data_IF_260553434400
#
_entry.id   IF_260553434400
#
_cell.length_a   1.000
_cell.length_b   1.000
_cell.length_c   1.000
_cell.angle_alpha   90.00
_cell.angle_beta   90.00
_cell.angle_gamma   90.00
#
_symmetry.space_group_name_H-M   'P 1'
#
loop_
_entity.id
_entity.type
_entity.pdbx_description
1 polymer ?
#
# COMPACT_ATOMS: atom_id res chain seq x y z
N UNK A 1 18.97 -19.76 20.20
CA UNK A 1 17.94 -19.51 19.35
C UNK A 1 17.46 -17.76 19.10
N UNK A 2 17.17 -17.88 17.72
CA UNK A 2 16.71 -16.28 17.48
C UNK A 2 15.77 -16.32 17.27
N UNK A 3 14.92 -14.81 17.85
CA UNK A 3 13.49 -14.67 18.14
C UNK A 3 12.92 -13.87 16.87
N UNK A 4 12.10 -14.47 16.81
CA UNK A 4 11.08 -13.73 15.04
C UNK A 4 9.84 -13.39 15.59
N UNK A 5 9.09 -12.21 15.91
CA UNK A 5 8.19 -12.01 15.45
C UNK A 5 7.46 -11.60 14.32
N UNK A 6 6.46 -12.13 14.14
CA UNK A 6 5.95 -12.61 13.20
C UNK A 6 4.31 -11.41 12.86
N UNK A 7 4.19 -10.59 12.27
CA UNK A 7 2.73 -9.88 11.36
C UNK A 7 1.98 -10.83 11.23
N UNK A 8 0.54 -11.95 12.41
CA UNK A 8 -0.44 -12.36 11.40
C UNK A 8 -1.32 -11.83 11.39
N UNK A 9 -1.53 -11.34 9.75
CA UNK A 9 -2.57 -10.51 9.32
C UNK A 9 -4.28 -11.77 9.44
N UNK A 10 -4.03 -12.84 9.40
CA UNK A 10 -4.71 -13.60 9.00
C UNK A 10 -4.98 -14.07 7.55
N UNK A 11 -4.20 -13.94 6.60
CA UNK A 11 -4.14 -14.38 5.10
C UNK A 11 -2.58 -15.45 5.16
N UNK A 12 -3.35 -16.15 4.21
CA UNK A 12 -2.47 -17.57 4.07
C UNK A 12 -1.00 -17.19 3.84
N UNK A 13 -0.23 -15.52 2.95
CA UNK A 13 0.92 -15.12 3.01
C UNK A 13 1.88 -15.33 4.49
N UNK A 14 1.21 -14.77 5.58
CA UNK A 14 1.42 -14.36 6.32
C UNK A 14 1.59 -16.26 7.28
N UNK A 15 0.64 -16.47 7.29
CA UNK A 15 0.62 -18.03 7.77
C UNK A 15 1.71 -18.80 7.43
N UNK A 16 1.78 -19.46 5.74
CA UNK A 16 3.14 -19.72 5.49
C UNK A 16 4.49 -19.40 5.83
N UNK A 17 4.57 -17.79 6.28
CA UNK A 17 5.90 -17.20 6.69
C UNK A 17 6.13 -17.53 7.81
N UNK A 18 5.25 -17.94 8.78
CA UNK A 18 5.12 -18.09 10.17
C UNK A 18 5.46 -19.22 10.61
N UNK A 19 4.89 -20.56 9.30
CA UNK A 19 5.19 -21.82 9.35
C UNK A 19 6.88 -21.81 8.87
N UNK A 20 7.24 -21.30 7.88
CA UNK A 20 8.51 -21.74 7.57
C UNK A 20 9.98 -20.94 8.59
N UNK A 21 9.20 -20.29 9.15
CA UNK A 21 9.93 -19.27 10.35
C UNK A 21 10.21 -20.57 11.10
N UNK A 22 9.31 -21.11 11.83
CA UNK A 22 8.95 -22.16 12.89
C UNK A 22 9.84 -23.26 12.53
N UNK A 23 9.81 -23.82 11.35
CA UNK A 23 10.62 -25.02 10.56
C UNK A 23 12.11 -24.56 10.84
N UNK A 24 12.70 -23.11 10.11
CA UNK A 24 14.23 -23.04 10.33
C UNK A 24 14.35 -23.01 11.65
N UNK A 25 13.59 -23.45 12.71
CA UNK A 25 14.18 -23.17 13.70
C UNK A 25 14.08 -22.47 14.86
N UNK A 26 13.48 -21.23 14.54
CA UNK A 26 13.47 -19.59 15.24
C UNK A 26 12.72 -19.83 16.15
N UNK A 27 12.88 -18.62 17.03
CA UNK A 27 11.56 -18.75 18.31
C UNK A 27 10.52 -17.68 17.84
N UNK A 28 9.63 -18.48 17.26
CA UNK A 28 8.70 -17.68 16.76
C UNK A 28 7.11 -17.04 17.52
N UNK A 29 7.06 -15.84 17.58
CA UNK A 29 5.92 -15.35 18.50
C UNK A 29 4.74 -14.44 17.17
N UNK A 30 3.58 -14.65 17.36
CA UNK A 30 2.79 -14.45 16.28
C UNK A 30 1.73 -13.01 17.09
N UNK A 31 2.28 -11.99 15.94
CA UNK A 31 1.39 -10.61 16.83
C UNK A 31 0.17 -10.22 15.73
N UNK A 32 -0.95 -10.20 15.67
CA UNK A 32 -1.96 -9.44 14.87
C UNK A 32 -1.81 -7.88 15.36
N UNK A 33 -2.11 -7.07 14.01
CA UNK A 33 -1.96 -5.79 14.90
C UNK A 33 -3.58 -5.26 14.05
N UNK A 34 -4.37 -4.50 15.66
CA UNK A 34 -5.62 -4.05 15.16
C UNK A 34 -5.32 -2.53 14.51
N UNK A 35 -5.30 -2.32 13.64
CA UNK A 35 -4.75 -1.04 13.09
C UNK A 35 -6.24 -0.24 12.40
N UNK A 36 -7.48 -0.19 12.51
CA UNK A 36 -8.59 -0.04 12.39
C UNK A 36 -10.01 -0.19 13.06
N UNK A 37 -10.21 0.23 13.59
CA UNK A 37 -12.05 0.40 13.85
C UNK A 37 -12.86 1.18 13.82
N UNK A 38 -13.67 1.04 13.02
CA UNK A 38 -14.37 2.29 13.00
C UNK A 38 -16.35 2.54 13.38
N UNK A 39 -16.35 2.58 14.28
CA UNK A 39 -17.87 1.98 14.65
C UNK A 39 -18.76 2.90 14.38
N UNK A 40 -18.36 3.84 14.02
CA UNK A 40 -19.32 4.88 12.82
C UNK A 40 -20.02 4.15 11.15
N UNK A 41 -18.77 3.75 10.41
CA UNK A 41 -19.22 3.52 9.12
C UNK A 41 -19.75 1.95 8.51
N UNK A 42 -19.42 1.15 9.92
CA UNK A 42 -20.15 0.15 9.58
C UNK A 42 -21.69 -0.28 9.26
N UNK A 43 -22.01 -0.24 8.09
CA UNK A 43 -23.55 -0.29 7.47
C UNK A 43 -24.18 -2.26 7.66
N UNK A 44 -22.60 -3.13 7.76
CA UNK A 44 -22.94 -4.90 8.35
C UNK A 44 -22.32 -4.67 9.58
N UNK A 45 -23.48 -5.76 10.65
CA UNK A 45 -22.54 -6.01 11.90
C UNK A 45 -21.54 -6.48 12.12
N UNK A 46 -21.13 -7.15 11.11
CA UNK A 46 -19.52 -7.80 11.09
C UNK A 46 -18.27 -6.81 10.82
N UNK A 47 -17.82 -6.74 12.00
CA UNK A 47 -16.07 -6.45 12.46
C UNK A 47 -15.24 -7.27 11.43
N UNK A 48 -14.56 -6.49 10.37
CA UNK A 48 -14.21 -8.10 9.39
C UNK A 48 -12.56 -7.98 10.34
N UNK A 49 -12.01 -7.50 11.30
CA UNK A 49 -10.76 -7.58 11.61
C UNK A 49 -10.82 -8.95 12.84
N UNK A 50 -12.34 -9.09 13.14
CA UNK A 50 -12.27 -10.44 13.94
C UNK A 50 -12.07 -11.61 13.15
N UNK A 51 -12.62 -11.19 12.16
CA UNK A 51 -12.59 -12.95 11.36
C UNK A 51 -11.10 -13.34 11.18
N UNK A 52 -10.61 -12.09 10.74
CA UNK A 52 -8.74 -11.70 10.22
C UNK A 52 -8.06 -12.37 11.88
N UNK A 53 -8.75 -11.85 12.92
CA UNK A 53 -8.02 -12.20 13.99
C UNK A 53 -8.19 -13.46 14.70
N UNK A 54 -9.66 -14.30 14.20
CA UNK A 54 -9.92 -15.64 14.36
C UNK A 54 -8.64 -16.77 13.50
N UNK A 55 -8.64 -16.35 12.24
CA UNK A 55 -7.65 -16.99 11.10
C UNK A 55 -6.71 -17.06 12.12
N UNK A 56 -5.93 -15.90 12.33
CA UNK A 56 -4.81 -15.33 12.59
C UNK A 56 -4.21 -17.20 14.26
N UNK A 57 -5.67 -16.69 15.25
CA UNK A 57 -4.85 -17.55 16.13
C UNK A 57 -5.26 -19.07 15.45
N UNK A 58 -6.17 -19.33 14.79
CA UNK A 58 -6.24 -20.73 14.71
C UNK A 58 -5.18 -21.48 13.41
N UNK A 59 -4.23 -20.31 12.67
CA UNK A 59 -2.97 -20.22 12.30
C UNK A 59 -1.70 -20.76 13.52
N UNK A 60 -2.08 -19.85 14.41
CA UNK A 60 -0.95 -19.88 15.27
C UNK A 60 -1.08 -20.93 16.49
N UNK A 61 -2.08 -21.62 16.60
CA UNK A 61 -2.31 -22.78 17.57
C UNK A 61 -1.79 -23.93 16.59
N UNK A 62 -2.22 -23.69 15.32
CA UNK A 62 -1.74 -25.28 14.49
C UNK A 62 -0.08 -25.10 14.20
N UNK A 63 0.47 -24.22 14.64
CA UNK A 63 1.86 -23.79 14.24
C UNK A 63 2.62 -24.74 15.17
N UNK A 64 1.70 -23.87 16.52
CA UNK A 64 2.24 -24.43 17.91
C UNK A 64 3.14 -22.67 18.10
N UNK A 65 2.82 -21.74 18.27
CA UNK A 65 3.72 -20.40 18.22
C UNK A 65 2.44 -19.67 19.24
N UNK A 66 3.23 -19.16 20.47
CA UNK A 66 2.65 -18.22 20.92
C UNK A 66 1.82 -16.76 20.09
N UNK A 67 0.53 -16.69 20.70
CA UNK A 67 0.22 -15.23 20.02
C UNK A 67 -0.47 -14.11 21.03
N UNK A 68 -0.01 -13.15 20.03
CA UNK A 68 -0.83 -11.92 20.60
C UNK A 68 -1.63 -10.63 20.02
N UNK A 69 -2.53 -9.79 20.37
CA UNK A 69 -2.95 -8.82 20.12
C UNK A 69 -2.52 -7.45 20.08
N UNK A 70 -2.39 -6.54 19.70
CA UNK A 70 -1.91 -5.47 19.80
C UNK A 70 -3.32 -4.28 19.26
N UNK A 71 -2.89 -2.94 19.72
CA UNK A 71 -3.91 -2.48 19.31
C UNK A 71 -3.11 -1.01 19.23
N UNK A 72 -2.87 -0.80 17.26
CA UNK A 72 -2.48 0.10 16.32
C UNK A 72 -3.18 1.46 16.01
N UNK A 73 -4.60 1.04 16.34
CA UNK A 73 -5.36 2.16 15.98
C UNK A 73 -5.78 4.10 15.96
N UNK A 74 -4.94 4.06 16.76
CA UNK A 74 -4.54 5.39 17.35
C UNK A 74 -3.49 6.23 16.64
N UNK A 75 -2.28 5.49 16.63
CA UNK A 75 -1.15 5.95 15.70
C UNK A 75 -1.37 5.80 14.01
N UNK A 76 -2.53 4.39 13.95
CA UNK A 76 -2.63 4.39 12.51
C UNK A 76 -3.37 5.57 11.73
N UNK A 77 -4.39 5.86 12.52
CA UNK A 77 -5.02 7.34 12.30
C UNK A 77 -4.55 8.60 12.47
N UNK A 78 -3.55 8.84 13.19
CA UNK A 78 -2.64 9.92 13.55
C UNK A 78 -1.73 10.05 12.14
N UNK A 79 -1.19 9.09 11.84
CA UNK A 79 -0.30 8.97 10.47
C UNK A 79 -0.47 8.28 9.44
N UNK A 80 -1.60 7.51 9.41
CA UNK A 80 -1.92 7.10 7.60
C UNK A 80 -3.52 8.07 7.20
N UNK A 81 -4.61 7.96 8.40
CA UNK A 81 -5.63 8.01 8.13
C UNK A 81 -5.80 9.98 7.92
N UNK A 82 -5.05 10.57 8.68
CA UNK A 82 -5.05 12.48 8.64
C UNK A 82 -4.36 12.22 7.80
N UNK A 83 -3.12 11.88 7.39
CA UNK A 83 -2.28 11.83 6.28
C UNK A 83 -3.10 12.00 4.74
N UNK A 84 -3.88 11.16 4.48
CA UNK A 84 -4.32 10.79 3.52
C UNK A 84 -5.74 11.74 3.53
N UNK A 85 -6.33 12.35 3.88
CA UNK A 85 -7.56 13.04 3.91
C UNK A 85 -6.55 14.58 3.60
N UNK A 86 -5.31 14.59 4.21
CA UNK A 86 -5.39 15.67 3.76
C UNK A 86 -4.39 16.16 2.79
N UNK A 87 -3.61 15.03 2.31
CA UNK A 87 -3.27 14.52 0.96
C UNK A 87 -4.45 14.79 -0.44
N UNK A 88 -5.32 14.20 -0.02
CA UNK A 88 -6.77 14.24 -0.85
C UNK A 88 -7.56 15.64 -0.82
N UNK A 89 -7.79 16.33 0.32
CA UNK A 89 -7.26 18.00 0.27
C UNK A 89 -6.93 18.54 -0.60
N UNK A 90 -5.89 17.85 -0.78
CA UNK A 90 -4.60 19.04 -0.89
C UNK A 90 -4.37 18.73 -2.71
N UNK A 91 -5.82 17.65 -3.33
CA UNK A 91 -5.47 17.56 -4.89
C UNK A 91 -4.74 16.40 -5.10
N UNK A 92 -3.84 16.08 -4.07
CA UNK A 92 -3.20 14.63 -4.29
C UNK A 92 -3.18 13.18 -4.04
N UNK A 93 -3.19 12.42 -4.67
CA UNK A 93 -3.36 10.75 -4.48
C UNK A 93 -2.57 10.04 -3.87
N UNK A 94 -2.69 10.08 -2.64
CA UNK A 94 -1.54 9.05 -1.62
C UNK A 94 -1.06 8.03 -1.84
N UNK A 95 -0.67 7.18 -1.22
CA UNK A 95 -0.74 6.13 -1.43
C UNK A 95 0.05 5.52 0.10
N UNK A 96 -1.20 5.09 0.62
CA UNK A 96 -1.20 5.08 2.21
C UNK A 96 -0.38 3.58 2.45
N UNK A 97 -0.34 2.44 1.64
CA UNK A 97 0.18 1.43 1.96
C UNK A 97 1.79 1.34 2.14
N UNK A 98 2.38 2.34 1.45
CA UNK A 98 3.78 2.92 1.41
C UNK A 98 4.09 3.35 2.75
N UNK A 99 3.28 4.05 3.15
CA UNK A 99 3.21 4.89 4.23
C UNK A 99 3.06 3.65 5.21
N UNK A 100 2.20 2.99 5.55
CA UNK A 100 1.58 2.19 6.54
C UNK A 100 2.96 1.12 6.72
N UNK A 101 3.79 0.59 5.88
CA UNK A 101 4.79 -0.51 6.19
C UNK A 101 6.05 0.95 6.50
N UNK A 102 6.15 1.66 6.33
CA UNK A 102 7.13 2.43 6.58
C UNK A 102 6.82 2.98 8.21
N UNK A 103 5.46 3.21 8.67
CA UNK A 103 5.00 3.89 9.42
C UNK A 103 5.09 3.13 11.13
N UNK A 104 3.70 2.38 10.56
CA UNK A 104 3.42 0.87 10.99
C UNK A 104 3.82 -0.58 10.93
N UNK A 105 4.03 -0.68 9.98
CA UNK A 105 4.38 -2.50 10.10
C UNK A 105 6.33 -2.44 10.10
N UNK A 106 7.03 -1.60 9.59
CA UNK A 106 8.48 -1.22 10.29
C UNK A 106 8.97 -0.32 10.96
N UNK A 107 8.06 0.47 11.89
CA UNK A 107 8.09 0.91 12.73
C UNK A 107 7.63 1.08 14.09
N UNK A 108 6.58 1.00 14.76
CA UNK A 108 5.89 0.23 15.87
C UNK A 108 5.51 -0.75 15.66
N UNK A 109 5.43 -1.78 14.93
CA UNK A 109 5.49 -3.47 15.03
C UNK A 109 6.55 -3.64 15.54
N UNK A 110 8.03 -3.27 14.81
CA UNK A 110 9.29 -3.42 15.21
C UNK A 110 9.28 -2.86 16.70
N UNK A 111 9.34 -1.65 16.85
CA UNK A 111 9.41 -1.08 18.41
C UNK A 111 8.30 -2.54 19.69
N UNK A 112 7.43 -2.62 19.00
CA UNK A 112 6.64 -3.85 20.00
C UNK A 112 7.29 -5.02 20.10
N UNK A 113 7.92 -5.59 18.79
CA UNK A 113 8.78 -6.97 18.81
C UNK A 113 10.02 -6.95 19.65
N UNK A 114 10.84 -5.55 19.15
CA UNK A 114 11.73 -5.73 20.62
C UNK A 114 11.60 -5.52 21.92
N UNK A 115 10.91 -4.96 22.47
CA UNK A 115 9.81 -5.30 23.82
C UNK A 115 9.76 -6.44 24.22
N UNK A 116 9.69 -7.37 22.75
CA UNK A 116 9.42 -8.85 23.47
C UNK A 116 10.50 -9.40 23.03
N UNK A 117 11.65 -8.78 23.44
CA UNK A 117 13.25 -9.52 22.95
C UNK A 117 13.53 -10.17 21.87
N UNK A 118 12.69 -9.42 20.74
CA UNK A 118 12.86 -10.24 19.13
C UNK A 118 13.98 -9.48 18.90
N UNK A 119 14.92 -10.24 17.87
CA UNK A 119 15.95 -10.29 17.20
C UNK A 119 15.69 -9.94 16.00
N UNK A 120 14.67 -10.09 15.10
CA UNK A 120 13.70 -9.91 13.89
C UNK A 120 12.79 -9.54 13.82
N UNK A 121 12.04 -9.06 12.81
CA UNK A 121 10.22 -8.27 12.59
C UNK A 121 10.12 -9.84 11.24
N UNK A 122 9.31 -10.47 11.29
CA UNK A 122 8.84 -11.20 9.95
C UNK A 122 7.25 -10.42 9.68
N UNK A 123 7.28 -10.89 7.86
CA UNK A 123 6.27 -10.21 6.98
C UNK A 123 5.87 -11.30 6.24
N UNK A 124 4.50 -11.63 6.17
CA UNK A 124 4.25 -12.04 4.72
C UNK A 124 4.32 -11.18 3.23
N UNK A 125 5.37 -10.52 3.33
CA UNK A 125 5.58 -9.47 1.92
C UNK A 125 6.74 -10.66 0.90
N UNK A 126 5.70 -10.35 -0.65
CA UNK A 126 6.89 -10.81 -1.64
C UNK A 126 7.99 -10.02 -2.22
N UNK A 127 8.73 -9.91 -1.52
CA UNK A 127 9.73 -9.33 -1.51
C UNK A 127 11.23 -10.25 -1.30
N UNK A 128 12.27 -9.80 -1.35
CA UNK A 128 13.69 -10.56 -0.69
C UNK A 128 14.80 -9.25 -0.20
N UNK A 129 15.59 -10.18 0.46
CA UNK A 129 16.43 -9.29 1.39
C UNK A 129 17.82 -9.93 1.32
N UNK A 130 18.91 -9.06 0.51
CA UNK A 130 20.22 -9.44 0.62
C UNK A 130 20.86 -8.23 1.80
N UNK A 131 22.66 -8.84 1.61
CA UNK A 131 23.28 -7.91 2.38
C UNK A 131 24.50 -8.10 1.74
N UNK A 132 25.19 -7.07 1.29
CA UNK A 132 26.82 -6.51 0.79
C UNK A 132 27.42 -5.79 1.61
N UNK A 133 29.00 -6.20 1.63
CA UNK A 133 29.63 -4.91 2.02
C UNK A 133 29.75 -3.62 1.28
N UNK A 134 29.98 -2.68 1.16
CA UNK A 134 30.16 -1.54 0.84
C UNK A 134 31.64 -1.56 0.83
N UNK A 135 32.30 -0.29 -0.60
CA UNK A 135 33.66 -0.43 -0.49
C UNK A 135 34.32 0.36 0.68
N UNK A 136 33.40 0.39 1.62
CA UNK A 136 34.09 0.88 2.85
C UNK A 136 34.09 0.15 4.25
N UNK A 137 33.50 -1.01 4.10
CA UNK A 137 33.12 -2.17 5.07
C UNK A 137 32.41 -2.47 5.51
N UNK A 138 30.87 -1.35 5.35
CA UNK A 138 29.86 -1.07 6.44
C UNK A 138 29.12 -1.92 5.52
N UNK A 139 28.36 -2.96 6.06
CA UNK A 139 27.26 -3.88 5.39
C UNK A 139 25.49 -3.00 4.97
N UNK A 140 25.72 -2.96 3.83
CA UNK A 140 24.59 -2.65 2.92
C UNK A 140 23.55 -3.56 2.86
N UNK A 141 22.24 -3.29 3.78
CA UNK A 141 21.01 -4.37 3.49
C UNK A 141 20.07 -3.59 1.90
N UNK A 142 20.11 -4.92 0.64
CA UNK A 142 19.18 -4.22 -0.43
C UNK A 142 17.93 -4.98 0.04
N UNK A 143 16.62 -4.13 -0.85
CA UNK A 143 15.30 -4.76 -0.94
C UNK A 143 15.68 -5.06 -1.83
N UNK A 144 15.03 -6.27 -2.77
CA UNK A 144 15.21 -7.28 -4.53
C UNK A 144 13.37 -7.19 -3.90
N UNK A 145 13.15 -7.23 -5.72
CA UNK A 145 11.88 -7.87 -5.95
C UNK A 145 11.94 -9.52 -5.33
N UNK A 146 10.47 -9.50 -5.52
CA UNK A 146 9.49 -11.16 -5.06
C UNK A 146 10.14 -11.92 -6.22
N UNK A 147 10.61 -13.03 -6.28
CA UNK A 147 10.24 -14.12 -7.13
C UNK A 147 9.13 -14.06 -8.19
N UNK A 148 8.12 -13.89 -7.35
CA UNK A 148 6.63 -13.86 -8.35
C UNK A 148 6.86 -12.26 -8.71
N UNK A 149 6.83 -12.30 -9.84
CA UNK A 149 6.89 -11.04 -10.30
C UNK A 149 5.33 -10.14 -10.37
N UNK A 150 4.45 -10.95 -10.79
CA UNK A 150 3.16 -10.74 -10.62
C UNK A 150 2.59 -10.26 -8.91
N UNK A 151 3.31 -10.69 -7.79
CA UNK A 151 2.83 -10.66 -6.52
C UNK A 151 4.02 -9.54 -5.97
N UNK A 152 5.34 -9.26 -6.21
CA UNK A 152 6.35 -8.42 -5.85
C UNK A 152 5.40 -7.50 -5.23
N UNK A 153 6.28 -7.18 -4.20
CA UNK A 153 5.59 -5.97 -3.05
C UNK A 153 6.91 -5.28 -2.88
N UNK A 154 7.99 -5.49 -3.39
CA UNK A 154 8.84 -4.24 -2.93
C UNK A 154 8.62 -3.06 -3.23
N UNK A 155 7.97 -2.48 -4.37
CA UNK A 155 7.35 -1.25 -4.26
C UNK A 155 6.78 -0.34 -3.14
N UNK A 156 5.78 -1.01 -2.38
CA UNK A 156 5.07 -0.88 -0.96
C UNK A 156 6.56 -0.66 0.06
N UNK A 157 7.58 -1.34 -0.01
CA UNK A 157 8.21 -1.15 0.99
C UNK A 157 9.52 -0.39 0.45
N UNK A 158 9.62 0.29 -0.40
CA UNK A 158 10.54 1.38 -1.15
C UNK A 158 11.06 2.32 -0.19
N UNK A 159 10.60 2.94 1.16
CA UNK A 159 10.85 3.56 2.01
C UNK A 159 11.49 2.92 3.39
N UNK A 160 11.66 1.52 3.19
CA UNK A 160 12.04 1.39 4.22
C UNK A 160 14.03 1.68 4.07
N UNK A 161 13.87 2.05 5.87
CA UNK A 161 15.51 2.19 5.90
C UNK A 161 16.15 1.00 6.21
N UNK A 162 17.89 1.53 6.57
CA UNK A 162 18.89 0.06 6.33
C UNK A 162 18.61 -0.46 8.11
N UNK A 163 18.30 0.41 8.88
CA UNK A 163 17.63 -0.09 10.45
C UNK A 163 16.55 -1.13 10.68
N UNK A 164 15.40 -0.88 9.54
CA UNK A 164 14.54 -1.11 9.71
C UNK A 164 14.49 -2.74 8.73
N UNK A 165 15.59 -2.54 7.81
CA UNK A 165 15.61 -3.77 6.56
C UNK A 165 16.39 -4.64 7.50
N UNK A 166 17.48 -3.82 8.28
CA UNK A 166 18.31 -5.02 8.85
C UNK A 166 17.48 -6.17 9.96
N UNK A 167 16.67 -5.44 10.44
CA UNK A 167 15.56 -6.50 11.70
C UNK A 167 14.51 -7.22 11.12
N UNK A 168 14.58 -6.94 9.43
CA UNK A 168 12.98 -7.63 8.77
C UNK A 168 13.88 -9.09 8.04
N UNK A 169 12.91 -10.05 8.00
CA UNK A 169 12.53 -11.12 6.84
C UNK A 169 11.70 -11.09 6.62
N UNK A 170 11.40 -11.90 5.48
CA UNK A 170 10.86 -11.98 4.18
C UNK A 170 10.60 -13.21 4.05
N UNK A 171 10.42 -14.53 4.90
CA UNK A 171 10.42 -15.87 4.01
C UNK A 171 9.65 -16.47 3.08
N UNK A 172 8.60 -15.89 2.44
CA UNK A 172 7.73 -16.07 1.29
C UNK A 172 8.62 -15.35 0.16
N UNK A 173 9.50 -14.52 0.12
CA UNK A 173 9.86 -13.70 -1.39
C UNK A 173 10.35 -14.62 -2.44
N UNK A 174 10.72 -15.41 -1.94
CA UNK A 174 11.76 -16.49 -3.04
C UNK A 174 10.49 -17.84 -3.65
N UNK A 175 9.24 -17.38 -3.81
CA UNK A 175 7.73 -18.39 -3.68
C UNK A 175 7.15 -17.61 -4.39
N UNK A 176 6.88 -18.76 -5.65
CA UNK A 176 5.80 -18.26 -6.41
C UNK A 176 4.25 -18.69 -5.28
N UNK A 177 3.15 -17.58 -5.79
CA UNK A 177 2.17 -17.45 -5.13
C UNK A 177 1.51 -18.73 -4.81
N UNK A 178 1.14 -19.49 -5.89
CA UNK A 178 0.83 -21.40 -6.42
C UNK A 178 1.73 -21.87 -5.04
N UNK A 179 2.75 -21.89 -5.21
CA UNK A 179 3.80 -22.53 -4.13
C UNK A 179 3.38 -21.93 -2.79
N UNK A 180 2.98 -21.02 -2.15
CA UNK A 180 2.27 -20.59 -1.10
C UNK A 180 1.52 -21.11 -1.11
N UNK A 181 0.50 -21.20 -1.58
CA UNK A 181 -1.07 -21.89 -1.50
C UNK A 181 -1.10 -23.05 -1.17
N UNK A 182 -0.12 -23.77 -1.89
CA UNK A 182 0.64 -25.80 -2.26
C UNK A 182 0.60 -25.51 -0.35
N UNK A 183 1.76 -25.09 -0.03
CA UNK A 183 2.27 -25.13 1.51
C UNK A 183 1.23 -25.01 2.79
N UNK A 184 0.40 -24.05 2.18
CA UNK A 184 -0.65 -24.07 3.16
C UNK A 184 -1.85 -25.32 3.16
N UNK A 185 -1.85 -25.65 2.22
CA UNK A 185 -3.42 -26.59 2.23
C UNK A 185 -2.35 -27.91 2.52
N UNK A 186 -1.03 -28.21 2.20
CA UNK A 186 -0.31 -29.16 2.70
C UNK A 186 -0.07 -29.54 4.39
N UNK A 187 -0.04 -28.56 4.58
CA UNK A 187 0.04 -28.47 6.22
C UNK A 187 -1.33 -28.21 7.18
N UNK A 188 -2.49 -28.05 6.09
CA UNK A 188 -3.99 -28.02 6.82
C UNK A 188 -4.61 -26.77 7.58
N UNK A 189 -3.52 -25.24 6.99
CA UNK A 189 -3.98 -23.83 7.64
C UNK A 189 -5.13 -23.80 7.16
N UNK A 190 -6.27 -23.05 8.38
CA UNK A 190 -7.05 -22.86 8.51
C UNK A 190 -7.41 -21.33 6.92
N UNK A 191 -6.48 -20.36 6.68
CA UNK A 191 -5.84 -19.55 5.55
C UNK A 191 -6.06 -19.96 4.30
N UNK A 192 -5.65 -21.49 3.93
CA UNK A 192 -5.28 -21.99 2.85
C UNK A 192 -6.09 -21.59 1.38
N UNK A 193 -7.54 -21.60 1.58
CA UNK A 193 -8.45 -21.51 0.75
C UNK A 193 -8.69 -19.84 0.91
N UNK A 194 -8.31 -19.17 1.64
CA UNK A 194 -8.98 -17.63 1.89
C UNK A 194 -8.41 -16.77 0.46
N UNK A 195 -9.09 -15.79 0.10
CA UNK A 195 -8.85 -15.02 -0.79
C UNK A 195 -7.96 -13.60 -0.53
N UNK A 196 -7.10 -13.51 -1.57
CA UNK A 196 -6.13 -12.27 -0.96
C UNK A 196 -7.14 -11.33 -0.61
N UNK A 197 -6.45 -10.36 0.49
CA UNK A 197 -7.41 -8.71 0.51
C UNK A 197 -7.29 -8.13 -0.40
N UNK A 198 -8.38 -7.34 -0.39
CA UNK A 198 -8.05 -6.58 -1.70
C UNK A 198 -9.25 -5.66 -1.06
N UNK A 199 -8.78 -3.65 -1.33
CA UNK A 199 -8.96 -2.87 -1.07
C UNK A 199 -7.56 -2.08 -0.53
N UNK A 200 -8.01 -1.01 0.41
CA UNK A 200 -6.62 -0.34 1.18
C UNK A 200 -6.44 -1.15 2.62
N UNK A 201 -5.04 -1.06 3.24
CA UNK A 201 -4.93 -1.87 4.12
C UNK A 201 -5.38 -1.79 5.15
N UNK A 202 -6.18 -2.19 5.63
CA UNK A 202 -7.30 -2.40 7.05
C UNK A 202 -8.07 -1.27 7.28
N UNK A 203 -8.44 -0.72 6.33
CA UNK A 203 -9.89 0.20 6.60
C UNK A 203 -11.11 -0.94 6.10
N UNK A 204 -10.61 -2.10 4.93
CA UNK A 204 -11.55 -3.33 4.72
C UNK A 204 -12.18 -2.98 3.72
N UNK A 205 -13.50 -3.37 3.23
CA UNK A 205 -14.54 -3.35 2.10
C UNK A 205 -14.74 -1.75 1.73
N UNK A 206 -14.74 -0.65 2.21
CA UNK A 206 -15.31 0.40 1.61
C UNK A 206 -15.08 1.23 0.65
N UNK A 207 -15.31 1.34 -0.18
CA UNK A 207 -15.24 2.57 -1.16
C UNK A 207 -15.05 3.72 -0.98
N UNK A 208 -13.22 3.56 -1.25
CA UNK A 208 -12.52 5.02 -1.15
C UNK A 208 -13.63 6.22 -1.23
N UNK A 209 -14.01 6.64 -2.21
CA UNK A 209 -14.91 7.74 -2.34
C UNK A 209 -16.05 7.81 -0.98
N UNK A 210 -16.53 6.79 -0.54
CA UNK A 210 -17.31 6.63 0.59
C UNK A 210 -16.77 6.92 1.69
N UNK A 211 -15.38 6.86 1.73
CA UNK A 211 -14.57 6.48 3.08
C UNK A 211 -14.05 8.08 3.27
N UNK A 212 -13.81 8.22 2.13
CA UNK A 212 -13.34 9.80 2.33
C UNK A 212 -14.28 11.02 2.50
N UNK A 213 -15.85 10.83 2.41
CA UNK A 213 -16.77 11.55 2.54
C UNK A 213 -17.33 11.78 4.20
N UNK A 214 -16.30 10.73 4.66
CA UNK A 214 -16.25 11.24 6.63
C UNK A 214 -15.90 12.51 6.86
N UNK A 215 -14.66 12.89 5.89
CA UNK A 215 -14.70 14.43 6.60
C UNK A 215 -14.02 15.34 5.13
N UNK A 216 -14.42 15.09 3.88
CA UNK A 216 -14.52 15.74 2.44
C UNK A 216 -15.81 15.50 2.15
N UNK A 217 -16.14 16.87 2.39
CA UNK A 217 -17.56 16.89 1.60
C UNK A 217 -17.84 16.99 0.18
N UNK A 218 -19.02 16.16 -0.06
CA UNK A 218 -18.98 16.51 -1.58
C UNK A 218 -19.28 18.06 -2.11
N UNK A 219 -18.61 18.68 -2.83
CA UNK A 219 -18.88 19.59 -3.35
C UNK A 219 -18.79 20.00 -5.21
N UNK A 220 -19.97 20.40 -5.49
CA UNK A 220 -19.97 20.52 -7.23
C UNK A 220 -19.23 21.11 -7.50
N UNK A 221 -18.18 20.86 -8.90
CA UNK A 221 -17.29 21.42 -9.20
C UNK A 221 -17.28 21.21 -11.04
N UNK A 222 -16.74 21.95 -11.61
CA UNK A 222 -16.84 22.09 -13.13
C UNK A 222 -15.87 21.05 -14.07
N UNK A 223 -15.98 20.08 -14.83
CA UNK A 223 -15.30 19.85 -15.86
C UNK A 223 -15.20 20.23 -16.84
N UNK A 224 -13.65 20.70 -17.23
CA UNK A 224 -12.94 21.23 -18.59
C UNK A 224 -12.13 20.53 -19.63
N UNK A 225 -13.17 20.29 -20.64
CA UNK A 225 -11.84 19.73 -21.65
C UNK A 225 -11.20 20.86 -22.43
N UNK A 226 -9.62 19.69 -22.51
CA UNK A 226 -8.31 20.55 -23.22
C UNK A 226 -8.81 19.33 -24.54
N UNK A 227 -8.49 20.32 -25.80
CA UNK A 227 -8.72 19.94 -26.92
C UNK A 227 -6.92 18.86 -27.11
N UNK A 228 -7.35 17.47 -27.27
CA UNK A 228 -6.10 16.54 -27.64
C UNK A 228 -5.50 17.58 -28.27
N UNK A 229 -4.85 18.31 -29.01
CA UNK A 229 -4.06 19.04 -30.02
C UNK A 229 -3.34 20.32 -29.79
N UNK A 230 -4.50 20.96 -28.57
CA UNK A 230 -3.81 21.68 -27.81
C UNK A 230 -2.06 21.83 -27.35
N UNK A 231 -2.16 19.99 -26.35
CA UNK A 231 -0.74 19.39 -26.19
C UNK A 231 -0.10 19.24 -26.61
N UNK A 232 1.38 19.91 -27.51
CA UNK A 232 2.24 19.40 -28.73
C UNK A 232 2.89 18.75 -27.64
N UNK A 233 2.86 17.44 -26.83
CA UNK A 233 3.84 16.87 -25.67
C UNK A 233 4.30 15.76 -27.01
N UNK A 234 5.72 16.30 -27.46
CA UNK A 234 6.37 14.74 -28.19
C UNK A 234 7.12 14.25 -26.87
N UNK A 235 6.78 13.21 -26.88
CA UNK A 235 6.86 11.68 -25.73
C UNK A 235 8.64 11.60 -25.90
N UNK A 236 9.01 11.97 -24.74
CA UNK A 236 10.72 11.84 -24.11
C UNK A 236 11.28 10.62 -24.19
N UNK A 237 12.03 10.31 -25.19
CA UNK A 237 12.31 8.95 -25.34
C UNK A 237 13.83 8.84 -24.97
N UNK A 238 14.14 7.94 -24.11
CA UNK A 238 15.59 7.85 -23.87
C UNK A 238 16.61 6.45 -24.72
N UNK A 239 15.56 6.20 -25.61
CA UNK A 239 15.86 4.83 -26.82
C UNK A 239 17.58 5.34 -27.18
N UNK A 240 17.37 7.05 -27.59
CA UNK A 240 18.92 7.27 -28.48
C UNK A 240 19.80 7.51 -27.66
N UNK A 241 20.07 7.40 -26.04
CA UNK A 241 21.36 7.86 -25.12
C UNK A 241 21.17 9.40 -24.83
N UNK A 242 20.18 9.93 -24.67
CA UNK A 242 19.93 11.56 -24.82
C UNK A 242 19.95 11.66 -23.30
N UNK A 243 20.92 12.46 -22.85
CA UNK A 243 21.22 12.57 -21.45
C UNK A 243 20.38 13.98 -21.50
N UNK A 244 19.65 14.36 -19.91
CA UNK A 244 18.74 15.64 -20.20
C UNK A 244 19.67 16.73 -19.26
N UNK A 245 20.13 17.66 -19.39
CA UNK A 245 20.78 18.71 -18.41
C UNK A 245 19.69 18.68 -16.97
N UNK A 246 19.78 19.36 -15.81
CA UNK A 246 19.13 19.33 -15.06
C UNK A 246 17.85 20.59 -15.32
N UNK A 247 18.31 21.28 -16.12
CA UNK A 247 17.43 22.73 -16.41
C UNK A 247 16.32 22.00 -17.38
N UNK A 248 16.61 20.97 -18.05
CA UNK A 248 15.56 20.52 -19.04
C UNK A 248 14.71 19.38 -18.35
N UNK A 249 15.21 18.81 -17.36
CA UNK A 249 14.55 17.86 -16.41
C UNK A 249 13.67 18.94 -15.41
N UNK A 250 14.10 19.89 -14.67
CA UNK A 250 13.10 20.56 -14.16
C UNK A 250 11.91 21.72 -15.26
N UNK A 251 12.33 21.77 -16.48
CA UNK A 251 10.75 21.50 -17.71
C UNK A 251 9.98 20.58 -17.95
N UNK A 252 10.35 19.87 -17.80
CA UNK A 252 9.56 18.60 -18.18
C UNK A 252 8.72 17.83 -17.18
N UNK A 253 9.14 17.99 -15.72
CA UNK A 253 8.99 17.55 -14.79
C UNK A 253 7.72 18.68 -14.08
N UNK A 254 8.13 20.28 -14.68
CA UNK A 254 6.96 21.30 -13.94
C UNK A 254 5.50 21.00 -14.17
N UNK A 255 4.71 21.73 -13.39
CA UNK A 255 3.55 21.62 -13.31
C UNK A 255 2.60 22.27 -14.42
N UNK A 256 1.79 21.52 -15.52
CA UNK A 256 1.15 22.44 -16.38
C UNK A 256 0.17 23.25 -16.08
N UNK A 257 0.10 24.30 -16.53
CA UNK A 257 -0.61 25.25 -16.34
C UNK A 257 -1.85 25.10 -17.21
N UNK A 258 -3.12 24.33 -16.66
CA UNK A 258 -4.15 23.69 -18.00
C UNK A 258 -5.16 25.25 -17.68
N UNK A 259 -5.35 25.80 -16.96
CA UNK A 259 -5.46 27.28 -17.09
C UNK A 259 -6.03 27.90 -18.43
N UNK A 260 -4.46 28.38 -19.14
CA UNK A 260 -3.97 28.85 -20.50
C UNK A 260 -4.07 27.86 -21.48
N UNK A 261 -4.72 26.71 -21.75
CA UNK A 261 -4.94 25.97 -22.83
C UNK A 261 -6.55 26.32 -22.95
N UNK A 262 -7.39 27.27 -22.60
CA UNK A 262 -8.33 28.17 -23.18
C UNK A 262 -9.46 26.45 -23.00
N UNK A 263 -9.50 25.82 -21.75
CA UNK A 263 -10.52 24.61 -21.89
C UNK A 263 -11.90 25.40 -21.49
N UNK A 264 -12.44 24.26 -22.46
CA UNK A 264 -14.45 24.38 -22.34
C UNK A 264 -15.15 23.74 -21.69
N UNK A 265 -16.04 24.22 -21.28
CA UNK A 265 -16.89 23.44 -19.60
C UNK A 265 -17.58 22.35 -20.23
N UNK A 266 -17.73 21.12 -19.46
CA UNK A 266 -18.37 20.13 -20.58
C UNK A 266 -18.90 18.98 -19.36
N UNK A 267 -19.29 19.91 -18.49
CA UNK A 267 -20.16 18.94 -17.50
C UNK A 267 -19.41 19.09 -15.57
N UNK A 268 -19.88 18.76 -14.90
CA UNK A 268 -19.65 19.10 -13.29
C UNK A 268 -19.42 17.59 -13.03
N UNK A 269 -18.48 17.76 -11.43
CA UNK A 269 -18.12 16.79 -10.64
C UNK A 269 -18.23 16.79 -9.12
N UNK A 270 -18.17 15.79 -8.67
CA UNK A 270 -18.57 15.56 -7.05
C UNK A 270 -17.90 16.14 -6.10
N UNK A 271 -16.87 16.77 -6.56
CA UNK A 271 -15.56 17.09 -6.08
C UNK A 271 -13.95 16.81 -6.35
N UNK A 272 -13.20 17.91 -6.77
CA UNK A 272 -11.83 17.34 -6.90
C UNK A 272 -11.38 16.59 -6.64
N UNK A 273 -11.43 16.44 -5.66
CA UNK A 273 -10.65 15.50 -4.56
C UNK A 273 -10.74 13.91 -4.41
N UNK A 274 -11.82 13.61 -5.81
CA UNK A 274 -12.21 12.63 -5.84
C UNK A 274 -12.02 11.80 -7.10
N UNK A 275 -10.79 12.40 -7.57
CA UNK A 275 -10.20 11.69 -9.05
C UNK A 275 -9.04 11.86 -8.90
N UNK A 276 -8.26 10.72 -9.86
CA UNK A 276 -6.84 10.85 -9.87
C UNK A 276 -6.57 11.17 -11.42
N UNK A 277 -5.19 11.73 -11.82
CA UNK A 277 -4.80 11.86 -13.06
C UNK A 277 -4.96 10.34 -13.86
N UNK A 278 -5.14 10.08 -15.13
CA UNK A 278 -5.23 9.28 -15.96
C UNK A 278 -6.77 8.49 -15.69
N UNK A 279 -7.08 9.11 -14.58
CA UNK A 279 -8.51 8.64 -14.20
C UNK A 279 -9.83 8.33 -15.41
N UNK A 280 -10.35 7.24 -15.89
CA UNK A 280 -11.54 7.70 -16.80
C UNK A 280 -12.97 7.10 -16.33
N UNK A 281 -12.57 6.41 -15.36
CA UNK A 281 -14.08 5.67 -15.07
C UNK A 281 -14.64 6.73 -13.95
N UNK A 282 -16.00 7.50 -13.73
CA UNK A 282 -16.73 7.94 -12.60
C UNK A 282 -16.78 9.80 -13.14
N UNK A 283 -16.31 10.20 -14.48
CA UNK A 283 -16.79 11.39 -15.05
C UNK A 283 -17.77 11.39 -15.17
N UNK A 284 -18.78 10.24 -15.76
CA UNK A 284 -20.73 10.39 -16.48
C UNK A 284 -20.84 11.21 -17.49
N UNK A 285 -19.50 11.53 -18.53
CA UNK A 285 -19.51 12.42 -19.46
C UNK A 285 -20.22 11.45 -20.59
N UNK A 286 -20.77 11.56 -21.54
CA UNK A 286 -21.04 11.22 -22.44
C UNK A 286 -21.24 12.02 -23.77
N UNK A 287 -21.15 11.23 -25.29
CA UNK A 287 -21.06 11.96 -26.60
C UNK A 287 -20.24 11.94 -26.90
N UNK A 288 -19.07 11.89 -26.51
CA UNK A 288 -17.60 12.06 -27.15
C UNK A 288 -17.36 11.12 -27.79
N UNK A 289 -16.55 10.82 -28.94
CA UNK A 289 -16.06 9.82 -30.02
C UNK A 289 -14.73 9.24 -29.13
N UNK A 290 -13.87 10.15 -28.29
CA UNK A 290 -12.81 9.24 -27.74
C UNK A 290 -13.12 9.45 -26.34
N UNK A 291 -12.64 8.47 -25.79
CA UNK A 291 -12.70 8.28 -24.04
C UNK A 291 -12.24 9.60 -23.60
N UNK A 292 -12.47 9.64 -22.07
CA UNK A 292 -12.14 10.91 -21.77
C UNK A 292 -11.26 10.72 -20.63
N UNK A 293 -9.91 11.15 -20.00
CA UNK A 293 -9.16 10.95 -18.89
C UNK A 293 -8.82 12.32 -18.38
N UNK A 294 -8.77 12.12 -17.16
CA UNK A 294 -8.76 13.07 -16.08
C UNK A 294 -7.16 13.86 -16.10
N UNK A 295 -6.83 14.79 -17.26
CA UNK A 295 -5.02 15.48 -17.23
C UNK A 295 -4.61 15.92 -15.72
N UNK A 296 -5.61 16.46 -14.82
CA UNK A 296 -4.88 17.25 -13.60
C UNK A 296 -6.59 18.11 -12.64
N UNK A 297 -6.13 17.93 -11.72
CA UNK A 297 -7.25 18.40 -10.26
C UNK A 297 -6.91 19.78 -10.09
N UNK A 298 -8.21 20.85 -10.22
CA UNK A 298 -7.81 21.91 -8.92
C UNK A 298 -8.23 22.43 -7.83
N UNK A 299 -8.24 21.29 -7.01
CA UNK A 299 -8.97 21.68 -5.65
C UNK A 299 -8.93 22.78 -4.88
N UNK A 300 -8.83 23.75 -5.35
CA UNK A 300 -8.66 25.31 -4.67
C UNK A 300 -9.87 25.98 -5.55
N UNK A 301 -10.26 25.48 -6.56
CA UNK A 301 -10.98 26.02 -7.64
C UNK A 301 -11.90 25.52 -7.80
N UNK A 302 -11.86 24.32 -7.27
CA UNK A 302 -12.66 22.68 -7.73
C UNK A 302 -12.90 22.17 -8.86
N UNK A 303 -11.87 22.29 -9.71
CA UNK A 303 -11.84 22.32 -11.34
C UNK A 303 -11.40 20.68 -11.65
N UNK A 304 -11.82 20.09 -12.61
CA UNK A 304 -11.42 19.07 -13.35
C UNK A 304 -10.91 19.24 -14.42
N UNK A 305 -9.44 18.78 -15.02
CA UNK A 305 -8.95 18.95 -16.20
C UNK A 305 -8.97 17.70 -17.28
#
# INVERSE_FOLDING_TARGET
MKRVVIGLSGGVDSSVAALLLKEKGYDVIGIFMRNWHDDSVILDDECPWIEDSNDAILVAEKIGIPFQVIDLSKDYKERIVDYMFKEYQEGRTPNPDVLCNREIKFDLFLKAALQLNADYIATGHYCQKDSIQSTEGNVIHRLLAGADQNKDQSYFLCQLNQEQLSKSLFPIGHLQKSEVRRIAKENGLATAEKKDSQGLCFIGKVKLPVFLQQELEPKEGKVKEIARDTLNIKPLTTKDGITFTESELEKISSETNFKELSPETIGAHPGAHYFTVGQRKGLNIGGKKLPLFVLGTDTKENILY
#
